data_IF_722997746596
#
_entry.id   IF_722997746596
#
_cell.length_a   1.000
_cell.length_b   1.000
_cell.length_c   1.000
_cell.angle_alpha   90.00
_cell.angle_beta   90.00
_cell.angle_gamma   90.00
#
_symmetry.space_group_name_H-M   'P 1'
#
loop_
_entity.id
_entity.type
_entity.pdbx_description
1 polymer ?
#
# COMPACT_ATOMS: atom_id res chain seq x y z
N UNK A 1 5.47 23.06 -0.13
CA UNK A 1 5.01 24.70 0.11
C UNK A 1 3.50 25.04 -0.75
N UNK A 2 2.51 25.47 0.86
CA UNK A 2 1.71 25.94 0.25
C UNK A 2 1.74 27.32 -0.23
N UNK A 3 1.09 27.36 -1.07
CA UNK A 3 1.08 29.36 -1.55
C UNK A 3 0.02 29.65 -1.95
N UNK A 4 -0.16 31.32 -1.76
CA UNK A 4 -1.28 32.08 -1.82
C UNK A 4 -1.69 31.55 -3.38
N UNK A 5 -3.26 31.01 -3.75
CA UNK A 5 -3.61 31.30 -5.03
C UNK A 5 -3.85 32.64 -5.63
N UNK A 6 -3.78 33.71 -4.64
CA UNK A 6 -4.19 34.96 -5.62
C UNK A 6 -3.15 35.82 -5.46
N UNK A 7 -1.77 35.81 -4.51
CA UNK A 7 -0.81 36.65 -4.93
C UNK A 7 0.63 35.58 -4.55
N UNK A 8 0.35 34.36 -4.99
CA UNK A 8 1.48 33.70 -4.85
C UNK A 8 2.43 33.54 -3.53
N UNK A 9 2.11 34.44 -2.68
CA UNK A 9 2.96 34.18 -1.30
C UNK A 9 3.10 32.74 -0.94
N UNK A 10 4.45 32.45 0.10
CA UNK A 10 4.09 31.13 0.59
C UNK A 10 4.23 31.73 1.92
N UNK A 11 3.77 32.84 2.48
CA UNK A 11 3.26 33.80 3.60
C UNK A 11 1.93 33.37 4.19
N UNK A 12 1.67 31.76 4.36
CA UNK A 12 0.35 31.31 4.75
C UNK A 12 -0.04 30.64 6.24
N UNK A 13 -1.20 30.72 6.56
CA UNK A 13 -0.91 29.92 7.80
C UNK A 13 -1.85 29.43 8.08
N UNK A 14 -1.74 27.61 8.44
CA UNK A 14 -2.34 26.77 8.50
C UNK A 14 -3.84 27.12 9.91
N UNK A 15 -5.22 27.11 9.47
CA UNK A 15 -6.54 26.85 10.11
C UNK A 15 -6.99 25.87 10.44
N UNK A 16 -6.76 24.88 10.40
CA UNK A 16 -7.01 23.34 10.47
C UNK A 16 -7.90 23.26 9.07
N UNK A 17 -9.22 22.60 9.54
CA UNK A 17 -9.76 21.80 8.14
C UNK A 17 -11.05 22.24 8.81
N UNK A 18 -12.30 22.32 7.07
CA UNK A 18 -13.63 22.43 6.97
C UNK A 18 -14.38 21.53 7.70
N UNK A 19 -16.02 21.48 7.50
CA UNK A 19 -16.62 21.14 8.42
C UNK A 19 -16.78 19.45 8.13
N UNK A 20 -16.43 19.45 6.52
CA UNK A 20 -16.51 17.46 6.58
C UNK A 20 -14.96 17.38 6.32
N UNK A 21 -13.97 17.94 6.71
CA UNK A 21 -12.53 17.34 7.14
C UNK A 21 -11.83 17.17 5.95
N UNK A 22 -12.74 17.25 4.42
CA UNK A 22 -12.28 16.84 3.04
C UNK A 22 -11.24 18.23 2.84
N UNK A 23 -11.05 19.22 2.93
CA UNK A 23 -10.19 20.49 2.73
C UNK A 23 -9.20 21.00 4.19
N UNK A 24 -8.52 21.34 3.84
CA UNK A 24 -7.37 22.02 4.61
C UNK A 24 -7.94 23.33 4.20
N UNK A 25 -8.02 24.24 5.83
CA UNK A 25 -7.98 25.81 5.23
C UNK A 25 -6.82 26.11 5.61
N UNK A 26 -6.38 27.70 4.64
CA UNK A 26 -5.38 28.32 4.73
C UNK A 26 -5.60 29.87 4.95
N UNK A 27 -5.05 30.99 5.39
CA UNK A 27 -5.15 31.85 5.96
C UNK A 27 -3.80 32.69 5.52
N UNK A 28 -3.88 33.39 4.06
CA UNK A 28 -2.67 34.07 3.55
C UNK A 28 -2.52 35.50 4.50
N UNK A 29 -0.97 35.83 5.16
CA UNK A 29 -0.87 36.55 6.29
C UNK A 29 -0.69 37.57 5.39
N UNK A 30 -0.67 37.98 3.43
CA UNK A 30 -0.29 39.54 3.07
C UNK A 30 -1.85 40.10 3.13
N UNK A 31 -1.33 41.20 3.18
CA UNK A 31 -2.72 42.18 2.69
C UNK A 31 -3.50 42.41 1.93
N UNK A 32 -4.47 41.30 1.81
CA UNK A 32 -5.73 41.34 0.65
C UNK A 32 -6.42 42.78 0.40
N UNK A 33 -6.49 43.34 0.98
CA UNK A 33 -7.23 44.74 1.34
C UNK A 33 -7.74 45.37 0.12
N UNK A 34 -7.04 44.81 -1.09
CA UNK A 34 -7.62 45.58 -2.57
C UNK A 34 -8.09 44.64 -3.24
N UNK A 35 -8.48 43.08 -2.80
CA UNK A 35 -9.06 42.01 -3.75
C UNK A 35 -10.75 41.69 -2.79
N UNK A 36 -11.39 42.36 -2.39
CA UNK A 36 -12.96 42.39 -2.24
C UNK A 36 -13.68 41.77 -2.92
N UNK A 37 -14.34 40.95 -3.30
CA UNK A 37 -15.31 41.02 -4.38
C UNK A 37 -16.58 41.89 -4.76
N UNK A 38 -17.55 42.11 -5.17
CA UNK A 38 -18.82 43.08 -4.91
C UNK A 38 -19.88 41.99 -3.94
N UNK A 39 -19.18 41.17 -3.55
CA UNK A 39 -19.85 40.60 -2.23
C UNK A 39 -19.34 40.18 -0.64
N UNK A 40 -18.23 41.32 -0.93
CA UNK A 40 -17.60 41.52 0.16
C UNK A 40 -17.01 40.39 0.84
N UNK A 41 -16.52 38.91 0.16
CA UNK A 41 -15.75 37.80 0.56
C UNK A 41 -14.39 38.45 0.54
N UNK A 42 -13.92 37.64 1.74
CA UNK A 42 -12.64 38.16 2.11
C UNK A 42 -11.18 37.03 1.45
N UNK A 43 -10.97 37.56 0.50
CA UNK A 43 -10.09 36.57 -0.01
C UNK A 43 -9.35 35.92 0.62
N UNK A 44 -8.22 36.33 1.83
CA UNK A 44 -7.36 36.01 2.84
C UNK A 44 -7.77 34.56 2.76
N UNK A 45 -8.95 33.89 3.11
CA UNK A 45 -9.13 32.13 3.18
C UNK A 45 -8.97 31.34 1.90
N UNK A 46 -8.59 30.29 1.59
CA UNK A 46 -8.87 29.21 0.51
C UNK A 46 -8.52 28.24 1.51
N UNK A 47 -9.04 26.88 0.57
CA UNK A 47 -9.04 25.67 1.53
C UNK A 47 -8.80 24.65 -0.12
N UNK A 48 -7.94 23.86 0.63
CA UNK A 48 -7.02 23.04 -0.55
C UNK A 48 -7.81 21.71 0.11
N UNK A 49 -7.71 20.90 -0.95
CA UNK A 49 -7.78 19.41 -0.73
C UNK A 49 -6.89 18.89 0.41
N UNK A 50 -6.96 17.59 1.05
CA UNK A 50 -6.09 17.07 1.69
C UNK A 50 -4.81 16.57 0.77
N UNK A 51 -5.37 16.19 -0.22
CA UNK A 51 -4.21 16.05 -0.93
C UNK A 51 -3.20 16.66 -1.46
N UNK A 52 -3.74 17.80 -1.97
CA UNK A 52 -2.91 19.10 -2.18
C UNK A 52 -1.85 19.41 -1.05
N UNK A 53 -2.14 19.40 -0.01
CA UNK A 53 -1.53 19.83 1.28
C UNK A 53 -0.63 18.67 1.97
N UNK A 54 -0.36 17.69 1.85
CA UNK A 54 0.35 16.42 1.85
C UNK A 54 1.92 16.65 1.09
N UNK A 55 2.62 17.97 1.86
CA UNK A 55 4.30 17.38 1.19
C UNK A 55 4.61 16.16 1.35
N UNK A 56 4.31 15.61 0.35
CA UNK A 56 5.69 14.31 1.28
C UNK A 56 7.00 14.56 2.00
N UNK A 57 7.02 14.93 2.80
CA UNK A 57 8.49 14.73 3.80
C UNK A 57 9.18 14.14 3.04
N UNK A 58 10.55 14.58 2.67
CA UNK A 58 11.64 14.04 2.07
C UNK A 58 12.09 13.04 2.63
N UNK A 59 11.94 12.87 4.01
CA UNK A 59 11.80 11.76 4.93
C UNK A 59 10.90 10.92 5.82
N UNK A 60 9.65 10.83 4.71
CA UNK A 60 8.84 9.85 5.25
C UNK A 60 9.13 8.77 4.32
N UNK A 61 8.81 7.27 5.56
CA UNK A 61 9.10 5.92 5.32
C UNK A 61 8.00 5.64 3.72
N UNK A 62 8.51 5.21 3.41
CA UNK A 62 7.94 4.33 1.70
C UNK A 62 7.07 3.11 2.20
N UNK A 63 5.25 3.00 1.63
CA UNK A 63 4.92 1.89 2.45
C UNK A 63 4.30 1.51 0.90
N UNK A 64 4.72 -0.33 1.06
CA UNK A 64 4.18 -0.57 -0.39
C UNK A 64 2.80 -1.57 0.60
N UNK A 65 1.89 -1.43 -0.09
CA UNK A 65 0.44 -2.10 0.09
C UNK A 65 0.43 -2.94 -0.83
N UNK A 66 0.69 -4.22 -0.12
CA UNK A 66 0.57 -5.79 -1.23
C UNK A 66 0.11 -6.86 -0.93
N UNK A 67 -0.57 -7.51 -2.04
CA UNK A 67 -1.57 -9.23 -2.00
C UNK A 67 -0.22 -9.82 -3.03
N UNK A 68 -0.67 -10.87 -2.89
CA UNK A 68 -0.77 -12.22 -3.57
C UNK A 68 -1.49 -13.01 -3.94
N UNK A 69 -1.79 -13.52 -5.01
CA UNK A 69 -2.28 -14.86 -5.17
C UNK A 69 -1.63 -16.11 -5.55
N UNK A 70 -1.84 -17.46 -5.25
CA UNK A 70 -1.05 -18.58 -5.34
C UNK A 70 -1.95 -19.55 -6.33
N UNK A 71 -1.52 -20.48 -7.22
CA UNK A 71 -1.81 -21.90 -7.78
C UNK A 71 -2.02 -22.64 -6.57
N UNK A 72 -3.74 -22.77 -6.72
CA UNK A 72 -4.30 -24.33 -5.94
C UNK A 72 -3.64 -25.73 -5.92
N UNK A 73 -2.89 -25.76 -4.09
CA UNK A 73 -2.09 -26.96 -4.06
C UNK A 73 -2.76 -28.43 -4.04
N UNK A 74 -2.31 -29.27 -5.10
CA UNK A 74 -2.72 -30.74 -4.77
C UNK A 74 -2.29 -31.53 -3.69
N UNK A 75 -3.33 -32.65 -3.17
CA UNK A 75 -2.74 -33.45 -2.36
C UNK A 75 -3.25 -34.46 -2.41
N UNK A 76 -2.61 -35.50 -2.12
CA UNK A 76 -3.17 -37.05 -2.09
C UNK A 76 -3.76 -37.40 -0.36
N UNK A 77 -4.95 -37.58 -0.64
CA UNK A 77 -6.00 -37.93 0.86
C UNK A 77 -6.88 -39.31 0.92
N UNK A 78 -6.29 -39.95 1.71
CA UNK A 78 -7.47 -40.85 1.93
C UNK A 78 -8.65 -41.08 2.26
N UNK A 79 -9.02 -39.90 2.85
CA UNK A 79 -10.46 -39.82 3.31
C UNK A 79 -11.08 -38.13 2.15
N UNK A 80 -12.08 -38.54 2.01
CA UNK A 80 -13.06 -36.86 2.48
C UNK A 80 -13.17 -36.12 3.78
N UNK A 81 -13.51 -34.92 3.71
CA UNK A 81 -13.29 -34.03 5.11
C UNK A 81 -12.61 -33.13 5.35
N UNK A 82 -12.91 -32.46 6.46
CA UNK A 82 -12.04 -31.81 7.03
C UNK A 82 -10.65 -32.34 7.59
N UNK A 83 -9.44 -32.49 7.18
CA UNK A 83 -8.13 -33.18 7.02
C UNK A 83 -6.92 -32.33 7.62
N UNK A 84 -5.88 -32.84 7.69
CA UNK A 84 -4.50 -32.23 8.34
C UNK A 84 -3.58 -32.91 7.43
N UNK A 85 -3.39 -32.12 5.89
CA UNK A 85 -2.33 -32.91 4.80
C UNK A 85 -1.17 -32.74 5.17
N UNK A 86 -0.09 -34.30 5.45
CA UNK A 86 0.82 -33.69 5.74
C UNK A 86 1.36 -33.46 4.27
N UNK A 87 3.27 -32.62 4.71
CA UNK A 87 3.73 -32.15 3.45
C UNK A 87 4.19 -33.06 2.34
N UNK A 88 4.19 -34.30 2.64
CA UNK A 88 4.78 -35.52 1.28
C UNK A 88 3.33 -35.86 0.87
N UNK A 89 2.46 -35.30 1.15
CA UNK A 89 1.29 -36.08 0.42
C UNK A 89 0.79 -34.71 -0.64
N UNK A 90 1.36 -33.47 -0.40
CA UNK A 90 1.09 -32.44 -1.87
C UNK A 90 1.98 -33.17 -3.10
N UNK A 91 1.14 -32.65 -3.86
CA UNK A 91 1.76 -33.09 -5.43
C UNK A 91 3.11 -32.20 -5.77
N UNK A 92 2.44 -30.92 -5.49
CA UNK A 92 3.45 -29.68 -5.76
C UNK A 92 3.66 -28.83 -4.87
N UNK A 93 4.88 -28.10 -4.79
CA UNK A 93 5.01 -26.89 -4.00
C UNK A 93 4.42 -25.62 -4.75
N UNK A 94 3.56 -25.01 -3.52
CA UNK A 94 2.98 -23.34 -3.52
C UNK A 94 4.00 -22.94 -3.98
N UNK A 95 3.10 -22.40 -5.44
CA UNK A 95 3.95 -21.30 -6.42
C UNK A 95 3.02 -20.20 -6.34
N UNK A 96 3.34 -18.56 -6.84
CA UNK A 96 2.82 -17.66 -6.88
C UNK A 96 2.26 -17.64 -8.19
N UNK A 97 0.55 -17.21 -8.38
CA UNK A 97 0.41 -16.82 -9.78
C UNK A 97 0.78 -15.21 -10.45
N UNK A 98 0.12 -14.66 -9.05
CA UNK A 98 0.39 -12.99 -9.09
C UNK A 98 0.35 -12.37 -7.72
N UNK A 99 0.74 -10.99 -8.34
CA UNK A 99 0.88 -9.90 -7.27
C UNK A 99 0.49 -8.45 -7.56
N UNK A 100 -0.08 -7.55 -6.57
CA UNK A 100 -0.58 -6.71 -6.83
C UNK A 100 -0.01 -5.57 -5.59
N UNK A 101 0.22 -4.57 -6.21
CA UNK A 101 0.57 -3.16 -4.79
C UNK A 101 0.24 -1.86 -5.23
N UNK A 102 0.98 -1.32 -3.89
CA UNK A 102 0.41 -0.11 -4.20
C UNK A 102 1.18 1.09 -3.23
N UNK A 103 2.23 2.35 -3.95
CA UNK A 103 2.55 3.14 -2.81
C UNK A 103 1.75 3.63 -1.88
N UNK A 104 1.97 3.74 -0.77
CA UNK A 104 1.02 4.73 0.03
C UNK A 104 1.04 5.80 -0.25
N UNK A 105 -0.16 6.93 -1.02
CA UNK A 105 -0.34 7.95 -1.63
C UNK A 105 0.01 8.53 -3.27
N UNK A 106 0.04 6.94 -3.51
CA UNK A 106 0.38 7.07 -4.98
C UNK A 106 -1.27 6.84 -5.81
N UNK A 107 -1.38 7.52 -6.58
CA UNK A 107 -2.92 6.86 -7.05
C UNK A 107 -3.00 5.40 -7.93
N UNK A 108 -1.46 4.89 -8.19
CA UNK A 108 -0.98 3.86 -9.25
C UNK A 108 -1.36 2.64 -8.44
N UNK A 109 -1.78 1.95 -8.83
CA UNK A 109 -1.63 0.29 -8.45
C UNK A 109 -0.97 -0.08 -9.45
N UNK A 110 0.36 -1.32 -9.17
CA UNK A 110 1.24 -1.95 -10.02
C UNK A 110 1.22 -3.48 -10.01
N UNK A 111 1.82 -4.48 -10.48
CA UNK A 111 1.62 -5.86 -10.19
C UNK A 111 2.50 -6.17 -10.99
N UNK A 112 2.49 -8.13 -10.74
CA UNK A 112 3.41 -8.98 -11.88
C UNK A 112 1.82 -10.20 -12.12
N UNK A 113 1.85 -10.58 -13.46
CA UNK A 113 1.50 -11.74 -13.31
C UNK A 113 2.39 -12.98 -14.05
N UNK A 114 2.30 -13.83 -13.82
CA UNK A 114 2.53 -15.30 -14.41
C UNK A 114 2.17 -14.96 -16.06
N UNK A 115 2.71 -15.83 -16.39
CA UNK A 115 2.78 -15.94 -18.53
C UNK A 115 1.74 -16.87 -18.74
N UNK A 116 1.13 -17.58 -19.08
CA UNK A 116 0.54 -18.39 -19.38
C UNK A 116 1.61 -20.03 -19.83
N UNK A 117 2.87 -19.88 -19.96
CA UNK A 117 3.49 -20.72 -19.62
C UNK A 117 4.33 -21.09 -18.59
N UNK A 118 4.78 -19.47 -17.92
CA UNK A 118 5.19 -19.80 -16.53
C UNK A 118 4.20 -20.53 -15.61
N UNK A 119 2.55 -20.30 -15.68
CA UNK A 119 1.60 -20.81 -14.95
C UNK A 119 1.59 -22.31 -15.42
N UNK A 120 1.85 -22.47 -16.48
CA UNK A 120 1.75 -24.13 -17.00
C UNK A 120 3.02 -25.01 -16.58
N UNK A 121 4.13 -24.07 -16.15
CA UNK A 121 5.07 -25.13 -15.90
C UNK A 121 5.13 -24.90 -14.19
N UNK A 122 4.17 -24.12 -13.87
CA UNK A 122 4.51 -23.75 -12.55
C UNK A 122 5.70 -23.30 -11.67
N UNK A 123 6.26 -22.43 -12.93
CA UNK A 123 7.57 -21.83 -12.97
C UNK A 123 7.14 -19.95 -12.19
N UNK A 124 7.50 -19.78 -11.14
CA UNK A 124 7.13 -18.13 -10.77
C UNK A 124 8.23 -17.00 -9.88
N UNK A 125 9.27 -17.83 -10.63
CA UNK A 125 10.76 -17.07 -10.40
C UNK A 125 10.81 -15.74 -10.77
N UNK A 126 10.12 -15.24 -12.00
CA UNK A 126 10.54 -14.15 -12.21
C UNK A 126 9.28 -13.09 -11.63
N UNK A 127 7.68 -13.57 -11.50
CA UNK A 127 6.87 -12.50 -10.43
C UNK A 127 7.00 -13.10 -9.35
N UNK A 128 8.01 -13.85 -8.64
CA UNK A 128 8.63 -13.70 -7.06
C UNK A 128 9.94 -12.69 -7.34
N UNK A 129 10.70 -12.43 -8.49
CA UNK A 129 11.76 -11.22 -8.15
C UNK A 129 11.27 -10.46 -8.49
N UNK A 130 10.28 -9.80 -9.35
CA UNK A 130 9.33 -8.42 -9.44
C UNK A 130 9.16 -7.74 -7.94
N UNK A 131 8.14 -9.03 -7.30
CA UNK A 131 7.86 -8.40 -5.63
C UNK A 131 8.98 -8.30 -4.73
N UNK A 132 9.73 -8.88 -5.01
CA UNK A 132 11.22 -8.70 -4.13
C UNK A 132 11.68 -7.62 -3.70
N UNK A 133 12.19 -7.21 -5.39
CA UNK A 133 12.41 -6.19 -5.85
C UNK A 133 11.66 -5.04 -4.67
N UNK A 134 9.92 -4.90 -5.14
CA UNK A 134 9.08 -3.71 -4.68
C UNK A 134 9.23 -3.79 -3.11
N UNK A 135 9.18 -4.98 -2.48
CA UNK A 135 9.10 -5.05 -1.41
C UNK A 135 10.95 -4.37 -0.38
N UNK A 136 12.20 -5.11 -1.23
CA UNK A 136 13.30 -4.65 -0.68
C UNK A 136 13.40 -2.98 -0.77
N UNK A 137 12.31 -2.19 -1.48
CA UNK A 137 12.25 -0.49 -1.94
C UNK A 137 11.41 0.12 -0.58
N UNK A 138 10.79 -0.91 0.46
CA UNK A 138 9.69 -0.47 1.00
C UNK A 138 10.70 -0.33 2.17
N UNK A 139 9.89 0.57 3.08
CA UNK A 139 10.32 0.84 5.00
C UNK A 139 9.45 0.36 5.26
N UNK A 140 7.98 0.27 5.46
CA UNK A 140 6.95 -0.58 5.93
C UNK A 140 5.93 -1.46 4.33
N UNK A 141 5.62 -2.68 5.34
CA UNK A 141 4.79 -3.37 4.55
C UNK A 141 3.04 -3.43 5.14
N UNK A 142 2.40 -3.21 4.08
CA UNK A 142 0.97 -3.49 4.97
C UNK A 142 0.20 -4.47 3.91
N UNK A 143 -0.11 -5.43 4.61
CA UNK A 143 -1.04 -6.60 3.55
C UNK A 143 -2.35 -6.72 4.35
N UNK A 144 -3.11 -7.71 4.36
CA UNK A 144 -4.52 -8.17 5.12
C UNK A 144 -4.60 -9.70 5.09
N UNK A 145 -4.04 -9.54 6.81
CA UNK A 145 -3.87 -11.49 6.96
C UNK A 145 -2.64 -11.63 6.51
N UNK A 146 -1.78 -11.36 6.03
CA UNK A 146 -0.40 -11.38 5.11
C UNK A 146 0.42 -12.08 6.45
N UNK A 147 0.75 -11.62 8.05
CA UNK A 147 1.66 -12.78 8.86
C UNK A 147 0.82 -13.56 8.75
N UNK A 148 -0.44 -14.58 8.28
CA UNK A 148 -1.01 -15.60 8.15
C UNK A 148 -1.06 -16.63 6.76
N UNK A 149 -0.65 -15.45 5.70
CA UNK A 149 -0.68 -16.26 4.19
C UNK A 149 0.29 -15.43 3.50
N UNK A 150 0.85 -14.17 3.04
CA UNK A 150 1.29 -13.55 2.02
C UNK A 150 2.49 -13.57 2.65
N UNK A 151 3.25 -13.63 3.46
CA UNK A 151 4.26 -13.05 3.86
C UNK A 151 4.93 -14.45 4.50
N UNK A 152 4.21 -15.54 4.56
CA UNK A 152 4.58 -16.88 4.51
C UNK A 152 4.78 -17.41 3.75
N UNK A 153 4.30 -17.45 2.67
CA UNK A 153 4.23 -17.84 1.25
C UNK A 153 5.32 -16.92 0.66
N UNK A 154 5.50 -15.86 0.57
CA UNK A 154 6.50 -15.30 -0.10
C UNK A 154 7.99 -15.46 0.42
N UNK A 155 8.07 -15.09 1.70
CA UNK A 155 8.96 -15.96 2.67
C UNK A 155 9.63 -17.58 2.16
N UNK A 156 8.75 -17.95 2.19
CA UNK A 156 9.34 -19.43 1.80
C UNK A 156 9.95 -19.47 0.25
N UNK A 157 8.79 -18.53 -0.77
CA UNK A 157 9.47 -18.25 -2.16
C UNK A 157 10.31 -17.70 -2.52
N UNK A 158 10.93 -16.43 -1.18
CA UNK A 158 12.65 -15.65 -1.70
C UNK A 158 13.51 -17.09 -1.22
N UNK A 159 13.16 -17.57 -0.25
CA UNK A 159 13.99 -19.09 -0.11
C UNK A 159 14.19 -19.92 -1.43
N UNK A 160 13.29 -20.37 -1.75
CA UNK A 160 13.21 -21.32 -3.07
C UNK A 160 13.94 -20.93 -4.10
N UNK A 161 14.07 -19.75 -4.04
CA UNK A 161 14.59 -18.72 -5.75
C UNK A 161 15.74 -18.16 -5.10
N UNK A 162 16.16 -18.38 -3.72
CA UNK A 162 17.76 -17.89 -3.33
C UNK A 162 17.52 -16.32 -3.32
N UNK A 163 16.37 -15.73 -3.42
CA UNK A 163 16.91 -14.11 -3.50
C UNK A 163 17.44 -13.61 -1.94
N UNK A 164 16.89 -14.55 -1.08
CA UNK A 164 17.15 -14.24 0.62
C UNK A 164 15.54 -13.37 1.09
N UNK A 165 15.72 -13.12 2.05
CA UNK A 165 14.86 -12.13 2.71
C UNK A 165 14.43 -10.75 2.23
N UNK A 166 14.03 -9.81 1.78
CA UNK A 166 14.20 -8.55 2.22
C UNK A 166 14.51 -7.51 3.31
N UNK A 167 15.14 -6.42 3.17
CA UNK A 167 15.77 -5.89 4.02
C UNK A 167 14.75 -6.11 5.18
N UNK A 168 15.21 -5.75 6.65
CA UNK A 168 13.85 -6.20 7.70
C UNK A 168 13.02 -4.92 7.59
N UNK A 169 11.94 -4.84 7.03
CA UNK A 169 10.74 -3.73 7.36
C UNK A 169 10.27 -3.85 8.59
N UNK A 170 9.23 -2.78 8.75
CA UNK A 170 8.24 -2.92 9.62
C UNK A 170 6.81 -3.89 9.07
N UNK A 171 5.84 -4.28 9.62
CA UNK A 171 4.88 -4.49 8.93
C UNK A 171 3.70 -4.79 9.65
N UNK A 172 2.24 -4.40 9.14
CA UNK A 172 1.34 -3.96 9.29
C UNK A 172 0.24 -4.43 9.03
N UNK A 173 -0.26 -5.68 9.49
CA UNK A 173 -1.55 -6.66 9.19
C UNK A 173 -2.68 -5.99 9.52
N UNK A 174 -4.05 -5.28 8.54
CA UNK A 174 -4.48 -4.70 8.74
C UNK A 174 -6.00 -5.55 9.34
N UNK A 175 -6.18 -7.04 8.99
CA UNK A 175 -6.71 -7.91 10.02
C UNK A 175 -6.66 -8.21 11.28
N UNK A 176 -5.43 -8.39 11.63
CA UNK A 176 -4.82 -8.23 13.02
C UNK A 176 -5.35 -6.96 13.88
N UNK A 177 -5.00 -5.79 12.94
CA UNK A 177 -5.43 -4.10 13.83
C UNK A 177 -7.06 -4.82 13.65
N UNK A 178 -8.07 -5.12 13.01
CA UNK A 178 -9.14 -4.83 12.74
C UNK A 178 -9.64 -5.90 14.21
N UNK A 179 -9.09 -7.13 14.62
CA UNK A 179 -9.76 -7.95 15.01
C UNK A 179 -9.33 -7.39 16.72
N UNK A 180 -8.18 -6.77 17.07
CA UNK A 180 -7.86 -5.87 18.28
C UNK A 180 -8.85 -4.72 18.43
N UNK A 181 -9.59 -4.03 17.48
CA UNK A 181 -10.31 -3.40 17.82
C UNK A 181 -11.85 -3.10 17.48
N UNK A 182 -12.13 -4.48 16.92
CA UNK A 182 -13.42 -5.19 16.24
C UNK A 182 -14.26 -6.15 16.95
N UNK A 183 -14.91 -6.48 17.32
CA UNK A 183 -15.64 -8.10 17.51
C UNK A 183 -16.10 -8.45 15.95
N UNK A 184 -15.09 -9.53 15.88
CA UNK A 184 -15.05 -9.98 14.07
C UNK A 184 -15.23 -11.47 14.59
#
# INVERSE_FOLDING_TARGET
>A
MVNCPKCGSSNVQSRGYNQNRDKKRFECQENHSRFVDENDNDYRWFSLPIEMTVEKSKNAPSVLIWDVETHIDKAWLFSHGKQYVHGNSFENETSLICWSAKWLGSPETFGDVQTSKEAKNKDDKRVVTSLWKAMSEADIHITHNGKRFDELVMNTRFLVHKLGLPKRTFSIDTYAVAKQNFKL
#
